data_IF_642632308450
#
_entry.id   IF_642632308450
#
_cell.length_a   1.000
_cell.length_b   1.000
_cell.length_c   1.000
_cell.angle_alpha   90.00
_cell.angle_beta   90.00
_cell.angle_gamma   90.00
#
_symmetry.space_group_name_H-M   'P 1'
#
loop_
_entity.id
_entity.type
_entity.pdbx_description
1 polymer ?
#
# COMPACT_ATOMS: atom_id res chain seq x y z
N UNK A 1 9.17 6.55 -2.57
CA UNK A 1 8.92 6.19 -1.19
C UNK A 1 9.79 5.05 -1.30
N UNK A 2 10.32 4.45 0.17
CA UNK A 2 11.19 3.20 -0.13
C UNK A 2 10.47 2.54 0.31
N UNK A 3 10.85 1.23 0.34
CA UNK A 3 10.60 -0.20 0.74
C UNK A 3 9.71 -0.47 2.16
N UNK A 4 11.10 0.03 3.11
CA UNK A 4 10.26 0.65 4.31
C UNK A 4 9.30 1.23 4.46
N UNK A 5 9.26 2.20 4.13
CA UNK A 5 8.17 3.42 4.29
C UNK A 5 6.63 2.76 3.84
N UNK A 6 6.87 2.02 2.41
CA UNK A 6 5.69 1.55 1.81
C UNK A 6 5.05 0.55 2.88
N UNK A 7 6.23 -0.48 3.21
CA UNK A 7 5.51 -1.52 4.40
C UNK A 7 4.81 -1.01 5.78
N UNK A 8 5.63 0.29 6.51
CA UNK A 8 4.90 0.79 7.63
C UNK A 8 3.54 1.67 7.12
N UNK A 9 3.31 1.88 5.86
CA UNK A 9 1.72 2.26 5.41
C UNK A 9 1.36 1.16 5.49
N UNK A 10 1.74 0.01 4.90
CA UNK A 10 0.89 -0.93 4.76
C UNK A 10 0.13 -1.18 5.97
N UNK A 11 0.98 -1.20 7.26
CA UNK A 11 0.90 -1.83 8.64
C UNK A 11 -0.26 -1.31 9.19
N UNK A 12 -0.23 0.55 8.90
CA UNK A 12 -0.76 1.49 9.22
C UNK A 12 -1.97 1.29 8.62
N UNK A 13 -2.59 0.77 7.27
CA UNK A 13 -3.36 0.12 6.92
C UNK A 13 -4.18 -1.57 6.77
N UNK A 14 -3.21 -1.62 8.10
CA UNK A 14 -3.89 -3.51 7.99
C UNK A 14 -3.92 -3.80 7.01
N UNK A 15 -3.18 -3.88 5.69
CA UNK A 15 -3.09 -3.77 4.66
C UNK A 15 -1.44 -4.87 4.21
N UNK A 16 -2.04 -6.31 3.77
CA UNK A 16 -0.82 -7.14 3.23
C UNK A 16 -0.02 -7.32 1.65
N UNK A 17 0.96 -7.40 2.10
CA UNK A 17 1.47 -7.44 0.55
C UNK A 17 0.78 -8.15 -0.52
N UNK A 18 0.27 -9.07 -0.55
CA UNK A 18 -0.54 -10.08 -1.20
C UNK A 18 -1.74 -9.37 -1.48
N UNK A 19 -2.79 -8.55 -0.48
CA UNK A 19 -3.58 -7.43 -1.21
C UNK A 19 -2.86 -6.51 -2.24
N UNK A 20 -1.95 -5.69 -1.88
CA UNK A 20 -1.46 -4.86 -2.82
C UNK A 20 -1.01 -5.75 -4.13
N UNK A 21 -0.49 -6.76 -4.39
CA UNK A 21 -0.18 -7.41 -5.45
C UNK A 21 -1.56 -7.53 -6.31
N UNK A 22 -2.58 -8.00 -5.39
CA UNK A 22 -3.64 -8.61 -6.22
C UNK A 22 -4.14 -7.25 -7.04
N UNK A 23 -4.43 -5.76 -5.90
CA UNK A 23 -4.66 -4.73 -6.36
C UNK A 23 -4.49 -3.87 -7.66
N UNK A 24 -2.82 -4.26 -7.76
CA UNK A 24 -1.69 -3.80 -8.54
C UNK A 24 -1.86 -4.86 -9.55
N UNK A 25 -2.47 -5.96 -9.88
CA UNK A 25 -2.07 -7.27 -10.53
C UNK A 25 -1.23 -7.51 -10.89
N UNK A 26 0.02 -7.26 -9.61
CA UNK A 26 1.34 -7.72 -9.57
C UNK A 26 1.30 -9.41 -8.76
N UNK A 27 2.64 -10.07 -9.28
CA UNK A 27 3.05 -11.05 -8.13
C UNK A 27 3.37 -10.97 -6.93
N UNK A 28 2.87 -11.80 -5.78
CA UNK A 28 3.51 -11.11 -4.76
C UNK A 28 4.96 -10.82 -4.66
N UNK A 29 5.82 -11.95 -5.50
CA UNK A 29 7.17 -11.83 -5.85
C UNK A 29 7.48 -10.48 -5.78
N UNK A 30 6.60 -10.17 -7.29
CA UNK A 30 7.10 -8.59 -7.73
C UNK A 30 7.30 -8.01 -6.58
N UNK A 31 6.28 -7.57 -6.20
CA UNK A 31 6.31 -6.67 -4.49
C UNK A 31 7.14 -7.03 -3.90
N UNK A 32 7.82 -8.42 -3.30
CA UNK A 32 8.60 -8.43 -2.37
C UNK A 32 10.28 -8.26 -2.72
N UNK A 33 9.77 -8.26 -4.14
CA UNK A 33 11.55 -7.96 -5.03
C UNK A 33 12.00 -6.38 -5.17
N UNK A 34 11.10 -5.39 -4.39
CA UNK A 34 10.89 -3.88 -4.08
C UNK A 34 12.24 -3.69 -2.90
N UNK A 35 12.02 -4.61 -1.85
CA UNK A 35 12.92 -4.36 -0.60
C UNK A 35 14.47 -4.87 -1.38
N UNK A 36 14.39 -5.82 -2.55
CA UNK A 36 16.00 -5.69 -2.81
C UNK A 36 16.46 -5.15 -3.48
N UNK A 37 15.39 -3.83 -4.79
CA UNK A 37 15.92 -2.81 -5.11
C UNK A 37 16.38 -2.00 -4.50
N UNK A 38 17.59 -0.97 -5.25
CA UNK A 38 17.70 0.48 -4.40
C UNK A 38 16.77 1.16 -5.17
N UNK A 39 15.63 1.00 -5.88
CA UNK A 39 14.99 1.80 -6.37
C UNK A 39 13.60 2.08 -5.57
N UNK A 40 13.04 3.24 -6.09
CA UNK A 40 11.71 3.61 -5.42
C UNK A 40 10.69 2.72 -5.90
N UNK A 41 9.59 2.56 -4.70
CA UNK A 41 8.19 2.02 -4.92
C UNK A 41 7.71 2.86 -5.80
N UNK A 42 7.17 1.78 -7.18
CA UNK A 42 6.34 2.18 -8.44
C UNK A 42 5.30 3.14 -7.57
N UNK A 43 5.12 4.33 -8.24
CA UNK A 43 3.46 5.26 -8.39
C UNK A 43 2.46 4.72 -7.92
N UNK A 44 2.17 3.54 -9.20
CA UNK A 44 0.95 2.95 -8.42
C UNK A 44 0.68 2.65 -7.73
N UNK A 45 1.98 2.03 -6.48
CA UNK A 45 1.71 1.45 -5.22
C UNK A 45 1.79 2.45 -4.59
N UNK A 46 2.39 3.58 -4.52
CA UNK A 46 2.59 4.83 -3.24
C UNK A 46 0.49 5.61 -3.82
N UNK A 47 -0.07 5.30 -5.06
CA UNK A 47 -1.33 5.82 -5.03
C UNK A 47 -2.30 4.74 -4.58
N UNK A 48 -2.17 3.99 -4.83
CA UNK A 48 -2.83 2.89 -3.82
C UNK A 48 -2.74 3.19 -2.30
N UNK A 49 -1.90 2.93 -2.41
CA UNK A 49 -1.89 3.51 -0.38
C UNK A 49 -2.78 4.47 0.09
N UNK A 50 -2.23 5.87 -0.47
CA UNK A 50 -2.83 6.99 -1.09
C UNK A 50 -4.55 7.06 -0.65
N UNK A 51 -5.16 5.93 -1.26
CA UNK A 51 -6.28 6.01 -2.28
C UNK A 51 -7.16 5.28 -1.29
N UNK A 52 -6.25 4.11 -0.18
CA UNK A 52 -6.62 2.77 0.95
C UNK A 52 -6.70 3.88 2.06
N UNK A 53 -5.58 4.98 2.33
CA UNK A 53 -5.65 5.75 3.72
C UNK A 53 -6.97 6.98 3.26
N UNK A 54 -7.10 7.39 2.49
CA UNK A 54 -8.25 8.14 2.02
C UNK A 54 -10.03 7.59 1.99
N UNK A 55 -10.01 6.28 1.72
CA UNK A 55 -11.20 5.54 1.82
C UNK A 55 -11.49 5.09 3.10
N UNK A 56 -10.66 4.97 4.23
CA UNK A 56 -10.47 4.44 5.68
C UNK A 56 -10.79 5.80 6.40
N UNK A 57 -9.92 6.88 5.68
CA UNK A 57 -10.45 8.30 6.62
C UNK A 57 -12.01 8.93 6.23
N UNK A 58 -12.13 8.57 5.13
CA UNK A 58 -13.61 8.38 4.80
C UNK A 58 -14.79 7.37 5.78
N UNK A 59 -14.61 6.48 6.26
CA UNK A 59 -15.05 5.47 6.52
C UNK A 59 -15.09 5.85 8.36
N UNK A 60 -14.20 6.60 8.88
CA UNK A 60 -14.21 7.14 10.03
C UNK A 60 -15.04 8.00 10.34
N UNK A 61 -15.20 8.63 8.92
CA UNK A 61 -16.52 9.82 9.62
C UNK A 61 -18.00 9.27 9.46
N UNK A 62 -17.94 8.57 8.60
CA UNK A 62 -19.45 8.27 8.34
C UNK A 62 -20.05 7.47 9.95
N UNK A 63 -18.64 6.87 10.66
CA UNK A 63 -19.96 6.42 11.98
C UNK A 63 -19.74 7.49 12.95
N UNK A 64 -20.08 8.95 12.64
CA UNK A 64 -20.08 10.04 13.67
C UNK A 64 -21.31 10.60 13.31
N UNK A 65 -22.59 10.03 13.27
CA UNK A 65 -23.89 10.72 12.35
C UNK A 65 -24.73 10.21 13.21
#
# INVERSE_FOLDING_TARGET
MSYEDFIDALDELYMSIEEVAEKLGLEVDDVKAWEESDDEIPDSAVDLIKTERENRAADQIETDE
#
